data_IF_414418937642
#
_entry.id   IF_414418937642
#
_cell.length_a   1.000
_cell.length_b   1.000
_cell.length_c   1.000
_cell.angle_alpha   90.00
_cell.angle_beta   90.00
_cell.angle_gamma   90.00
#
_symmetry.space_group_name_H-M   'P 1'
#
loop_
_entity.id
_entity.type
_entity.pdbx_description
1 polymer ?
#
# COMPACT_ATOMS: atom_id res chain seq x y z
N UNK A 1 5.49 -12.08 11.90
CA UNK A 1 6.36 -11.33 10.81
C UNK A 1 5.24 -10.29 9.94
N UNK A 2 5.73 -9.44 9.69
CA UNK A 2 5.55 -8.16 8.70
C UNK A 2 5.20 -8.93 7.23
N UNK A 3 3.80 -8.93 6.57
CA UNK A 3 3.87 -8.59 5.46
C UNK A 3 3.80 -7.28 4.62
N UNK A 4 5.04 -7.17 3.18
CA UNK A 4 5.15 -6.33 2.51
C UNK A 4 4.91 -6.74 1.22
N UNK A 5 4.30 -5.81 0.29
CA UNK A 5 3.70 -5.64 -0.83
C UNK A 5 4.45 -4.13 -1.31
N UNK A 6 5.08 -4.29 -2.63
CA UNK A 6 6.24 -3.42 -3.36
C UNK A 6 5.94 -3.25 -4.43
N UNK A 7 5.65 -1.98 -5.02
CA UNK A 7 5.53 -1.20 -6.07
C UNK A 7 6.56 -0.61 -6.63
N UNK A 8 6.53 -0.59 -7.72
CA UNK A 8 7.15 0.72 -9.01
C UNK A 8 6.05 2.12 -9.00
N UNK A 9 6.14 3.71 -8.59
CA UNK A 9 5.55 4.12 -8.57
C UNK A 9 6.47 5.25 -9.38
N UNK A 10 6.11 5.68 -10.42
CA UNK A 10 6.87 6.48 -11.10
C UNK A 10 5.60 7.31 -11.67
N UNK A 11 6.12 8.87 -11.36
CA UNK A 11 5.71 10.29 -11.70
C UNK A 11 6.39 11.27 -11.79
N UNK A 12 5.63 11.98 -12.49
CA UNK A 12 6.57 13.49 -12.69
C UNK A 12 6.43 13.96 -11.16
N UNK A 13 5.80 14.00 -10.20
CA UNK A 13 5.55 14.42 -9.02
C UNK A 13 6.79 14.32 -8.10
N UNK A 14 6.85 15.61 -7.24
CA UNK A 14 8.47 15.67 -6.56
C UNK A 14 7.45 14.79 -4.91
N UNK A 15 8.42 14.35 -4.23
CA UNK A 15 8.14 14.07 -2.86
C UNK A 15 7.41 14.91 -1.87
N UNK A 16 7.60 16.04 -2.45
CA UNK A 16 7.41 17.49 -1.22
C UNK A 16 5.87 17.36 -1.87
N UNK A 17 5.33 17.35 -3.28
CA UNK A 17 4.43 17.83 -4.09
C UNK A 17 3.50 16.66 -3.23
N UNK A 18 3.64 15.60 -3.39
CA UNK A 18 2.99 14.43 -3.34
C UNK A 18 2.23 14.30 -1.64
N UNK A 19 3.18 15.05 -0.88
CA UNK A 19 3.04 15.10 0.29
C UNK A 19 2.62 16.44 0.82
N UNK A 20 2.09 17.16 -0.03
CA UNK A 20 1.30 18.56 0.15
C UNK A 20 0.26 17.64 -0.42
N UNK A 21 -0.29 17.13 -1.57
CA UNK A 21 -1.39 16.68 -1.90
C UNK A 21 -1.97 15.47 -1.10
N UNK A 22 -1.32 14.76 -0.70
CA UNK A 22 -1.59 13.90 0.87
C UNK A 22 -2.51 14.88 2.16
N UNK A 23 -1.40 15.86 2.35
CA UNK A 23 -2.19 16.67 3.54
C UNK A 23 -3.37 17.41 3.27
N UNK A 24 -3.78 17.80 2.15
CA UNK A 24 -4.69 18.51 1.57
C UNK A 24 -6.15 17.45 1.49
N UNK A 25 -5.62 16.15 1.37
CA UNK A 25 -6.22 14.95 1.38
C UNK A 25 -6.28 13.98 2.96
N UNK A 26 -6.09 15.04 3.78
CA UNK A 26 -6.11 14.46 5.05
C UNK A 26 -7.03 13.70 6.00
N UNK A 27 -6.90 12.83 7.02
CA UNK A 27 -7.93 11.91 7.46
C UNK A 27 -8.96 13.17 8.38
N UNK A 28 -9.54 12.58 8.77
CA UNK A 28 -10.77 13.55 9.93
C UNK A 28 -11.71 12.36 9.95
N UNK A 29 -12.24 13.00 11.61
CA UNK A 29 -13.54 12.25 12.04
C UNK A 29 -15.01 12.02 11.15
N UNK A 30 -14.77 13.26 10.37
CA UNK A 30 -16.24 13.33 9.45
C UNK A 30 -16.25 12.92 7.74
N UNK A 31 -15.03 12.30 7.52
CA UNK A 31 -14.55 12.27 6.45
C UNK A 31 -14.10 10.38 6.65
N UNK A 32 -15.21 10.06 5.67
CA UNK A 32 -14.97 8.39 5.52
C UNK A 32 -13.49 7.94 5.26
N UNK A 33 -12.99 9.00 4.50
CA UNK A 33 -11.62 8.09 4.07
C UNK A 33 -10.34 9.36 4.33
N UNK A 34 -9.39 9.21 4.40
CA UNK A 34 -7.50 10.14 3.95
C UNK A 34 -6.67 9.62 4.19
N UNK A 35 -5.42 10.49 4.25
CA UNK A 35 -4.26 9.79 4.61
C UNK A 35 -4.21 10.54 6.15
N UNK A 36 -3.40 10.04 6.45
CA UNK A 36 -2.12 10.63 8.25
C UNK A 36 -0.83 10.45 7.88
N UNK A 37 0.22 11.32 7.48
CA UNK A 37 1.37 11.79 7.26
C UNK A 37 1.91 11.34 8.57
N UNK A 38 2.50 10.87 9.32
CA UNK A 38 3.69 10.68 9.82
C UNK A 38 5.05 11.17 10.24
N UNK A 39 5.78 11.23 8.76
CA UNK A 39 7.15 11.56 9.07
C UNK A 39 7.21 11.80 7.44
N UNK A 40 7.69 12.65 6.64
CA UNK A 40 8.19 13.07 5.81
C UNK A 40 9.95 13.81 5.89
N UNK A 41 10.13 13.13 5.82
CA UNK A 41 12.16 13.26 6.00
C UNK A 41 12.39 13.40 4.11
N UNK A 42 13.95 13.99 4.08
CA UNK A 42 14.14 14.44 2.58
C UNK A 42 14.53 13.27 1.40
N UNK A 43 14.49 11.84 2.16
CA UNK A 43 14.11 10.83 0.90
C UNK A 43 12.75 9.82 0.82
N UNK A 44 11.74 10.26 1.49
CA UNK A 44 10.91 9.48 2.53
C UNK A 44 9.77 9.96 3.01
N UNK A 45 8.47 9.61 2.09
CA UNK A 45 7.27 9.84 2.99
C UNK A 45 6.54 8.54 4.15
N UNK A 46 6.31 8.66 5.34
CA UNK A 46 5.80 7.62 5.79
C UNK A 46 4.56 8.00 6.31
N UNK A 47 3.53 7.26 6.05
CA UNK A 47 1.56 7.45 6.53
C UNK A 47 1.07 6.51 6.37
N UNK A 48 -0.33 6.95 6.54
CA UNK A 48 -1.17 5.51 6.77
C UNK A 48 -2.47 6.29 5.73
N UNK A 49 -3.38 5.57 5.14
CA UNK A 49 -4.32 5.67 4.43
C UNK A 49 -5.40 5.00 5.10
N UNK A 50 -6.79 5.66 5.70
CA UNK A 50 -7.77 5.21 6.10
C UNK A 50 -9.17 5.14 5.46
N UNK A 51 -9.52 4.14 5.30
CA UNK A 51 -11.23 3.65 4.66
C UNK A 51 -12.04 3.65 5.33
N UNK A 52 -12.66 4.09 5.70
CA UNK A 52 -14.08 3.58 6.84
C UNK A 52 -15.15 2.85 5.46
N UNK A 53 -15.94 2.13 6.09
CA UNK A 53 -16.87 1.60 5.59
C UNK A 53 -18.35 0.89 6.18
N UNK A 54 -18.95 1.35 6.25
CA UNK A 54 -19.94 1.49 6.62
C UNK A 54 -21.38 0.54 6.38
N UNK A 55 -21.37 -0.91 6.63
CA UNK A 55 -22.72 -1.29 5.69
C UNK A 55 -23.42 -1.53 7.12
N UNK A 56 -25.00 -1.69 5.89
CA UNK A 56 -26.47 -1.81 7.12
C UNK A 56 -26.14 -3.48 7.03
N UNK A 57 -26.56 -3.95 8.03
CA UNK A 57 -26.31 -5.50 8.13
C UNK A 57 -27.73 -5.63 8.94
N UNK A 58 -28.85 -6.27 8.53
CA UNK A 58 -30.24 -6.72 8.87
C UNK A 58 -30.51 -7.82 9.13
N UNK A 59 -30.53 -7.91 10.61
CA UNK A 59 -30.36 -8.88 11.62
C UNK A 59 -31.85 -8.95 11.88
N UNK A 60 -32.13 -10.63 12.13
CA UNK A 60 -33.85 -11.19 12.20
C UNK A 60 -33.39 -11.80 13.62
N UNK A 61 -34.25 -11.69 14.38
CA UNK A 61 -34.42 -12.19 15.78
C UNK A 61 -35.36 -13.56 15.99
N UNK A 62 -35.10 -14.32 16.14
CA UNK A 62 -35.91 -15.98 16.41
C UNK A 62 -37.31 -15.91 16.31
N UNK A 63 -37.88 -14.45 16.84
CA UNK A 63 -39.34 -14.41 16.55
C UNK A 63 -39.81 -14.01 14.55
N UNK A 64 -38.72 -13.35 13.87
CA UNK A 64 -38.64 -12.86 12.55
C UNK A 64 -38.99 -11.92 12.48
N UNK A 65 -38.39 -10.47 14.07
CA UNK A 65 -38.71 -9.64 13.64
C UNK A 65 -37.57 -8.66 13.39
N UNK A 66 -36.87 -7.83 12.44
CA UNK A 66 -36.08 -7.24 11.63
C UNK A 66 -35.40 -6.30 12.57
N UNK A 67 -34.26 -5.78 12.48
CA UNK A 67 -33.26 -4.90 13.04
C UNK A 67 -32.08 -4.29 12.43
N UNK A 68 -31.98 -2.96 12.20
CA UNK A 68 -31.04 -3.22 10.91
C UNK A 68 -29.66 -2.28 12.11
N UNK A 69 -28.35 -2.94 11.50
CA UNK A 69 -27.85 -2.67 12.70
C UNK A 69 -26.60 -2.21 11.17
N UNK A 70 -25.24 -1.51 12.20
CA UNK A 70 -24.41 -0.96 10.85
C UNK A 70 -22.73 -1.68 11.78
N UNK A 71 -22.07 -2.48 10.57
CA UNK A 71 -21.14 -2.71 10.74
C UNK A 71 -19.96 -1.23 10.50
N UNK A 72 -19.45 -0.91 11.11
CA UNK A 72 -18.65 -0.29 10.38
C UNK A 72 -17.10 -0.72 10.21
N UNK A 73 -16.37 -0.77 9.05
CA UNK A 73 -15.14 -1.58 9.04
C UNK A 73 -14.06 -0.48 8.37
N UNK A 74 -12.90 -0.02 9.40
CA UNK A 74 -11.85 0.34 9.00
C UNK A 74 -11.21 -0.20 7.99
N UNK A 75 -10.95 -0.34 6.93
CA UNK A 75 -9.40 -0.43 6.20
C UNK A 75 -8.27 0.50 6.11
N UNK A 76 -7.26 0.13 6.64
CA UNK A 76 -5.74 0.89 7.06
C UNK A 76 -5.15 0.23 6.25
N UNK A 77 -3.86 1.48 5.63
CA UNK A 77 -3.11 1.14 4.73
C UNK A 77 -1.80 1.76 5.41
N UNK A 78 -0.60 1.00 5.62
CA UNK A 78 0.53 1.50 6.31
C UNK A 78 1.44 1.59 5.41
N UNK A 79 2.16 2.88 4.59
CA UNK A 79 2.77 2.67 3.47
C UNK A 79 4.09 3.66 3.85
N UNK A 80 5.11 3.55 2.81
CA UNK A 80 5.88 4.33 2.77
C UNK A 80 6.56 4.48 1.49
N UNK A 81 6.46 5.78 1.25
CA UNK A 81 7.22 6.11 -0.40
C UNK A 81 8.72 6.69 -0.59
N UNK A 82 9.36 6.28 -1.38
CA UNK A 82 10.40 6.70 -1.06
C UNK A 82 11.28 6.82 -2.97
N UNK A 83 11.22 8.12 -2.67
CA UNK A 83 11.38 9.14 -4.17
C UNK A 83 13.18 8.28 -4.88
N UNK A 84 13.90 8.44 -4.23
CA UNK A 84 14.79 8.11 -5.36
C UNK A 84 15.12 6.77 -5.84
N UNK A 85 14.29 5.74 -5.01
CA UNK A 85 14.26 4.34 -5.80
C UNK A 85 12.81 4.19 -6.74
N UNK A 86 11.96 5.45 -6.71
CA UNK A 86 10.54 5.20 -6.90
C UNK A 86 9.95 4.44 -6.32
N UNK A 87 10.14 3.54 -5.14
CA UNK A 87 9.02 2.72 -4.53
C UNK A 87 8.13 2.95 -3.68
N UNK A 88 7.14 2.79 -3.70
CA UNK A 88 5.79 2.36 -2.66
C UNK A 88 5.91 1.22 -1.94
N UNK A 89 5.87 1.03 -1.06
CA UNK A 89 6.28 0.09 0.02
C UNK A 89 4.67 0.14 1.19
N UNK A 90 3.87 -1.10 0.75
CA UNK A 90 2.93 -1.12 1.74
C UNK A 90 3.08 -2.39 2.86
N UNK A 91 2.85 -1.98 3.93
CA UNK A 91 3.56 -2.95 5.58
C UNK A 91 1.56 -3.46 5.76
N UNK A 92 1.59 -4.59 6.28
CA UNK A 92 0.61 -5.40 6.60
C UNK A 92 -0.47 -5.22 5.77
N UNK A 93 -0.75 -5.04 4.56
CA UNK A 93 -1.71 -4.90 3.31
C UNK A 93 -2.75 -5.48 3.34
N UNK A 94 -4.15 -5.20 3.56
CA UNK A 94 -5.48 -5.68 3.09
C UNK A 94 -5.73 -6.37 2.06
N UNK A 95 -6.05 -7.61 1.77
CA UNK A 95 -6.21 -8.20 0.63
C UNK A 95 -6.41 -7.91 -0.37
N UNK A 96 -6.83 -6.66 -0.47
CA UNK A 96 -6.99 -6.05 -1.83
C UNK A 96 -6.78 -4.47 -1.64
N UNK A 97 -5.58 -4.88 -2.62
CA UNK A 97 -4.79 -3.22 -2.72
C UNK A 97 -5.26 -2.20 -3.84
N UNK A 98 -6.51 -2.73 -4.66
CA UNK A 98 -6.94 -2.07 -5.78
C UNK A 98 -7.43 -0.31 -4.98
N UNK A 99 -8.20 -0.34 -4.30
CA UNK A 99 -8.62 0.72 -3.97
C UNK A 99 -7.71 1.86 -3.19
N UNK A 100 -6.86 1.12 -2.57
CA UNK A 100 -5.62 1.97 -2.56
C UNK A 100 -4.57 2.84 -3.48
N UNK A 101 -4.54 1.45 -4.33
CA UNK A 101 -3.60 1.80 -5.38
C UNK A 101 -4.59 3.07 -6.66
N UNK A 102 -5.81 2.66 -6.61
CA UNK A 102 -6.58 3.54 -7.25
C UNK A 102 -6.66 4.99 -6.68
N UNK A 103 -6.70 5.07 -5.41
CA UNK A 103 -6.35 6.16 -4.24
C UNK A 103 -5.41 7.19 -4.60
N UNK A 104 -4.05 6.35 -4.86
CA UNK A 104 -2.67 6.75 -5.44
C UNK A 104 -2.90 7.84 -6.64
N UNK A 105 -3.63 6.90 -7.37
CA UNK A 105 -3.98 7.53 -8.85
C UNK A 105 -4.63 8.96 -8.91
N UNK A 106 -5.75 9.10 -8.39
CA UNK A 106 -6.53 9.57 -7.72
C UNK A 106 -5.48 11.11 -7.33
N UNK A 107 -5.11 10.70 -6.61
CA UNK A 107 -3.99 11.66 -5.85
C UNK A 107 -3.33 12.43 -6.26
N UNK A 108 -2.73 11.79 -7.34
CA UNK A 108 -2.14 12.17 -8.96
C UNK A 108 -2.42 12.51 -10.06
N UNK A 109 -3.63 13.11 -10.17
CA UNK A 109 -4.07 13.42 -10.97
C UNK A 109 -4.09 12.36 -12.29
N UNK A 110 -4.30 11.41 -11.83
CA UNK A 110 -3.88 9.91 -12.33
C UNK A 110 -2.82 9.50 -13.39
N UNK A 111 -1.84 11.10 -13.39
CA UNK A 111 -0.63 10.71 -14.01
C UNK A 111 0.56 10.21 -13.28
N UNK A 112 0.16 8.67 -12.86
CA UNK A 112 1.29 7.94 -12.20
C UNK A 112 1.24 6.66 -12.96
N UNK A 113 1.87 5.86 -12.98
CA UNK A 113 2.72 4.30 -12.93
C UNK A 113 2.51 3.73 -11.96
N UNK A 114 1.65 2.96 -11.62
CA UNK A 114 1.82 2.04 -9.84
C UNK A 114 2.01 0.60 -10.42
N UNK A 115 2.66 -0.41 -10.26
CA UNK A 115 3.32 -1.60 -10.83
C UNK A 115 3.76 -2.76 -9.97
N UNK A 116 3.25 -3.99 -9.91
CA UNK A 116 4.24 -4.80 -8.86
C UNK A 116 6.22 -4.60 -9.44
N UNK A 117 7.33 -4.39 -8.05
CA UNK A 117 8.45 -4.29 -8.35
C UNK A 117 9.03 -5.97 -9.23
N UNK A 118 9.62 -5.22 -10.35
CA UNK A 118 10.46 -6.81 -11.12
C UNK A 118 11.25 -6.63 -10.26
N UNK A 119 12.17 -8.03 -9.31
CA UNK A 119 13.29 -8.40 -9.22
C UNK A 119 13.92 -9.34 -10.15
N UNK A 120 14.73 -8.77 -10.36
CA UNK A 120 16.01 -9.46 -11.41
C UNK A 120 16.92 -10.08 -10.40
N UNK A 121 16.88 -11.73 -10.06
CA UNK A 121 17.28 -12.49 -9.32
C UNK A 121 19.00 -12.51 -9.29
N UNK A 122 19.29 -12.47 -11.14
CA UNK A 122 20.92 -12.45 -11.27
C UNK A 122 21.28 -11.19 -10.71
N UNK A 123 20.73 -9.78 -11.03
CA UNK A 123 21.67 -8.67 -10.23
C UNK A 123 21.68 -8.70 -8.90
N UNK A 124 20.70 -9.21 -8.22
CA UNK A 124 20.30 -9.65 -7.27
C UNK A 124 21.66 -10.21 -6.55
N UNK A 125 22.08 -11.65 -7.30
CA UNK A 125 22.90 -12.38 -6.18
C UNK A 125 24.18 -11.54 -6.50
N UNK A 126 24.76 -10.91 -7.88
CA UNK A 126 25.81 -10.27 -8.30
C UNK A 126 26.15 -9.03 -6.80
N UNK A 127 25.18 -8.51 -6.52
CA UNK A 127 24.95 -7.27 -5.45
C UNK A 127 25.66 -7.73 -4.00
N UNK A 128 24.74 -9.18 -3.92
CA UNK A 128 25.11 -9.84 -2.56
C UNK A 128 26.35 -10.29 -2.80
N UNK A 129 27.53 -10.72 -3.81
CA UNK A 129 28.35 -11.17 -3.94
C UNK A 129 29.40 -10.09 -3.85
N UNK A 130 29.20 -8.68 -4.07
CA UNK A 130 29.87 -7.86 -4.45
C UNK A 130 30.15 -7.08 -2.80
N UNK A 131 29.46 -7.31 -2.13
CA UNK A 131 29.02 -6.76 -0.90
C UNK A 131 29.68 -7.47 0.63
N UNK A 132 29.79 -8.68 0.19
CA UNK A 132 30.54 -9.69 0.84
C UNK A 132 31.16 -10.30 0.17
N UNK A 133 32.94 -10.53 0.78
CA UNK A 133 34.03 -11.27 0.14
C UNK A 133 34.03 -12.72 -0.05
N UNK A 134 33.30 -13.30 0.39
CA UNK A 134 33.51 -14.68 0.38
C UNK A 134 31.88 -15.50 0.75
N UNK A 135 30.41 -14.59 0.48
CA UNK A 135 29.48 -15.01 -0.04
C UNK A 135 29.20 -16.00 -1.49
N UNK A 136 29.37 -17.25 -1.11
CA UNK A 136 28.87 -18.58 -1.81
C UNK A 136 27.11 -18.61 -1.88
N UNK A 137 26.26 -18.26 -2.86
CA UNK A 137 24.84 -18.50 -2.65
C UNK A 137 25.08 -19.87 -3.55
N UNK A 138 24.43 -21.14 -2.84
CA UNK A 138 24.15 -22.08 -3.30
C UNK A 138 22.88 -22.47 -3.83
N UNK A 139 21.86 -21.53 -3.36
CA UNK A 139 20.36 -22.02 -3.84
C UNK A 139 19.95 -20.58 -3.56
N UNK A 140 18.58 -20.15 -4.29
CA UNK A 140 16.92 -19.32 -3.76
C UNK A 140 16.16 -19.83 -3.84
N UNK A 141 15.49 -20.26 -2.75
CA UNK A 141 14.28 -20.37 -2.99
C UNK A 141 13.22 -19.93 -3.03
N UNK A 142 12.22 -19.77 -3.56
CA UNK A 142 10.43 -19.23 -3.24
C UNK A 142 9.58 -19.94 -2.79
N UNK A 143 9.25 -19.32 -1.72
CA UNK A 143 8.47 -20.12 -1.13
C UNK A 143 6.59 -20.38 -1.43
N UNK A 144 6.53 -19.48 -2.28
CA UNK A 144 5.52 -19.03 -2.28
C UNK A 144 5.36 -18.03 -3.95
N UNK A 145 4.96 -18.81 -4.78
CA UNK A 145 4.63 -17.87 -5.84
C UNK A 145 3.34 -17.30 -6.29
N UNK A 146 2.87 -16.40 -5.87
CA UNK A 146 1.09 -16.29 -6.12
C UNK A 146 0.92 -15.56 -7.53
N UNK A 147 -0.04 -16.56 -8.62
CA UNK A 147 -0.36 -15.54 -9.58
C UNK A 147 -1.57 -15.11 -9.53
N UNK A 148 -1.68 -13.49 -9.84
CA UNK A 148 -2.97 -12.44 -9.62
C UNK A 148 -3.44 -13.53 -10.95
N UNK A 149 -4.91 -14.22 -10.69
CA UNK A 149 -5.31 -14.18 -11.87
C UNK A 149 -6.34 -13.10 -12.38
N UNK A 150 -6.24 -12.15 -13.41
CA UNK A 150 -7.32 -11.21 -13.92
C UNK A 150 -8.27 -12.65 -14.49
N UNK A 151 -9.69 -11.73 -13.77
CA UNK A 151 -10.88 -12.15 -14.07
C UNK A 151 -10.99 -11.06 -15.21
#
# INVERSE_FOLDING_TARGET
MDSIRIYQLETHFSKNEIAKRMLNQSYTSEKSLGFHLEQSNTNKIIGEFYHKQVWPEILTDPMGNEFENQIVKIDKYQFEFHERASILVVINPPNSMVFFINRIGILLDNDVVISPVKFNLIKFTDFCKSYFDSLLINSIEINGIFFLQKL
#
